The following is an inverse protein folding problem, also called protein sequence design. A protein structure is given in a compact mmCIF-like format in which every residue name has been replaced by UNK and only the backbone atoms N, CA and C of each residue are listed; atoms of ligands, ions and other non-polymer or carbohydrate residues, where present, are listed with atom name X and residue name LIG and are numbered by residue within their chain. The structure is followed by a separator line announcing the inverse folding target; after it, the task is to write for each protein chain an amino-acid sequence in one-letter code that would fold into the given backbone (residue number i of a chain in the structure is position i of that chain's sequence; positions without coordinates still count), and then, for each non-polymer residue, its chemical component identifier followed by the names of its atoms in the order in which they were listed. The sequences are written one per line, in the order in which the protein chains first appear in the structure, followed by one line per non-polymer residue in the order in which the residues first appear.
data_IF_895556023022
#
_entry.id   IF_895556023022
#
_cell.length_a   1.000
_cell.length_b   1.000
_cell.length_c   1.000
_cell.angle_alpha   90.00
_cell.angle_beta   90.00
_cell.angle_gamma   90.00
#
_symmetry.space_group_name_H-M   'P 1'
#
loop_
_entity.id
_entity.type
_entity.pdbx_description
1 polymer ?
#
# COMPACT_ATOMS: atom_id res chain seq x y z
N UNK A 1 -15.99 19.04 -16.50
CA UNK A 1 -15.22 17.34 -16.83
C UNK A 1 -13.64 17.50 -16.77
N UNK A 2 -13.38 18.38 -18.19
CA UNK A 2 -11.63 17.94 -17.76
C UNK A 2 -10.44 18.03 -16.49
N UNK A 3 -11.23 18.61 -15.26
CA UNK A 3 -10.33 19.00 -14.09
C UNK A 3 -10.21 17.60 -13.78
N UNK A 4 -11.15 16.84 -13.76
CA UNK A 4 -11.69 15.81 -13.06
C UNK A 4 -11.12 14.54 -13.56
N UNK A 5 -10.95 14.25 -15.07
CA UNK A 5 -9.64 13.25 -15.64
C UNK A 5 -8.32 13.56 -15.74
N UNK A 6 -8.23 14.87 -15.75
CA UNK A 6 -6.45 15.23 -15.26
C UNK A 6 -5.66 14.67 -14.31
N UNK A 7 -6.36 14.93 -13.51
CA UNK A 7 -6.52 14.73 -11.77
C UNK A 7 -6.46 12.80 -11.50
N UNK A 8 -7.41 12.50 -12.20
CA UNK A 8 -7.44 11.00 -12.02
C UNK A 8 -6.40 10.46 -12.44
N UNK A 9 -5.85 10.88 -13.65
CA UNK A 9 -4.35 10.77 -14.11
C UNK A 9 -3.02 10.72 -13.79
N UNK A 10 -2.78 11.95 -13.06
CA UNK A 10 -1.86 12.64 -11.82
C UNK A 10 -1.95 11.49 -10.58
N UNK A 11 -3.15 10.87 -10.23
CA UNK A 11 -2.85 9.95 -9.19
C UNK A 11 -2.57 8.83 -9.66
N UNK A 12 -2.75 7.91 -10.91
CA UNK A 12 -2.61 7.05 -11.26
C UNK A 12 -1.29 6.98 -11.87
N UNK A 13 -1.21 7.95 -12.45
CA UNK A 13 0.71 7.76 -13.16
C UNK A 13 1.55 8.01 -11.34
N UNK A 14 0.98 8.80 -10.31
CA UNK A 14 1.79 8.95 -9.22
C UNK A 14 1.54 7.28 -8.32
N UNK A 15 0.71 6.87 -8.20
CA UNK A 15 0.38 5.16 -8.08
C UNK A 15 1.55 4.63 -8.88
N UNK A 16 1.72 4.46 -10.07
CA UNK A 16 2.56 3.69 -10.59
C UNK A 16 4.18 4.15 -10.10
N UNK A 17 4.36 5.49 -10.12
CA UNK A 17 5.94 5.29 -9.83
C UNK A 17 6.15 5.73 -8.40
N UNK A 18 5.49 4.81 -7.62
CA UNK A 18 5.62 4.31 -6.45
C UNK A 18 6.01 2.68 -6.27
N UNK A 19 5.05 1.51 -7.08
CA UNK A 19 5.67 1.02 -7.64
C UNK A 19 6.69 1.06 -8.29
N UNK A 20 6.98 1.72 -9.58
CA UNK A 20 8.10 1.18 -10.22
C UNK A 20 9.39 1.89 -9.51
N UNK A 21 9.44 3.02 -8.27
CA UNK A 21 10.43 3.35 -7.77
C UNK A 21 10.49 2.53 -6.28
N UNK A 22 9.85 1.40 -6.25
CA UNK A 22 9.63 -0.01 -5.36
C UNK A 22 9.41 0.55 -3.81
N UNK A 23 8.72 2.01 -3.74
CA UNK A 23 8.34 2.01 -2.54
C UNK A 23 6.84 1.27 -2.00
N UNK A 24 6.57 0.66 -2.79
CA UNK A 24 5.03 -0.11 -2.55
C UNK A 24 5.68 -1.16 -3.65
N UNK A 25 5.39 -2.64 -3.46
CA UNK A 25 4.83 -3.45 -3.82
C UNK A 25 3.54 -4.31 -4.00
N UNK A 26 3.53 -5.64 -4.81
CA UNK A 26 1.98 -6.21 -4.74
C UNK A 26 1.38 -6.39 -3.11
N UNK A 27 1.97 -6.72 -2.49
CA UNK A 27 0.93 -6.54 -0.97
C UNK A 27 0.56 -5.43 -0.78
N UNK A 28 0.96 -4.18 -1.02
CA UNK A 28 0.02 -2.94 -1.02
C UNK A 28 -1.33 -3.10 -1.98
N UNK A 29 -1.45 -4.02 -3.31
CA UNK A 29 -2.36 -4.01 -3.96
C UNK A 29 -3.31 -5.13 -3.25
N UNK A 30 -2.78 -6.09 -2.76
CA UNK A 30 -3.73 -6.93 -1.80
C UNK A 30 -3.93 -6.15 -0.86
N UNK A 31 -3.68 -5.86 0.16
CA UNK A 31 -4.28 -4.73 1.25
C UNK A 31 -5.69 -3.73 0.49
N UNK A 32 -5.69 -3.22 -0.61
CA UNK A 32 -6.22 -2.44 -1.76
C UNK A 32 -7.08 -3.12 -1.89
N UNK A 33 -7.15 -4.17 -1.96
CA UNK A 33 -8.63 -5.28 -2.17
C UNK A 33 -9.51 -5.84 -1.26
N UNK A 34 -8.65 -5.92 0.17
CA UNK A 34 -9.25 -5.76 1.80
C UNK A 34 -10.70 -4.48 1.74
N UNK A 35 -10.30 -3.30 1.32
CA UNK A 35 -11.42 -2.65 1.39
C UNK A 35 -12.51 -2.44 0.18
N UNK A 36 -13.17 -2.51 1.49
CA UNK A 36 -14.83 -2.23 0.86
C UNK A 36 -16.10 -1.45 0.95
N UNK A 37 -16.56 -1.42 0.64
CA UNK A 37 -18.15 -0.58 0.73
C UNK A 37 -18.70 -0.34 2.20
N UNK A 38 -18.17 -1.41 2.98
CA UNK A 38 -18.63 -1.35 4.42
C UNK A 38 -17.43 -1.04 5.40
N UNK A 39 -16.12 -0.71 4.47
CA UNK A 39 -14.82 -0.62 5.69
C UNK A 39 -13.74 0.75 4.14
N UNK A 40 -14.31 2.11 4.31
CA UNK A 40 -13.75 2.67 2.76
C UNK A 40 -12.60 3.40 3.39
N UNK A 41 -12.41 3.23 4.67
CA UNK A 41 -11.19 3.76 5.52
C UNK A 41 -9.49 2.98 5.37
N UNK A 42 -10.27 1.29 5.22
CA UNK A 42 -9.12 0.59 5.82
C UNK A 42 -7.86 0.62 5.37
N UNK A 43 -7.63 0.50 4.24
CA UNK A 43 -6.42 1.09 3.98
C UNK A 43 -5.98 2.37 4.47
N UNK A 44 -6.14 3.31 5.03
CA UNK A 44 -5.86 4.80 6.05
C UNK A 44 -5.55 4.29 7.10
N UNK A 45 -6.03 3.55 7.44
CA UNK A 45 -6.37 3.05 8.98
C UNK A 45 -5.24 2.03 9.39
N UNK A 46 -4.87 0.96 8.56
CA UNK A 46 -3.54 0.15 8.60
C UNK A 46 -2.45 0.55 7.97
N UNK A 47 -2.45 1.29 7.61
CA UNK A 47 -0.98 2.72 7.01
C UNK A 47 -0.59 3.66 7.87
N UNK A 48 -1.83 3.84 8.82
CA UNK A 48 -1.82 5.40 9.98
C UNK A 48 -1.13 4.44 10.96
N UNK A 49 -1.88 3.08 11.43
CA UNK A 49 -1.14 1.99 12.47
C UNK A 49 0.00 1.94 12.43
N UNK A 50 0.27 1.48 10.65
CA UNK A 50 2.21 1.10 10.53
C UNK A 50 2.80 2.34 10.93
N UNK A 51 2.39 3.52 10.40
CA UNK A 51 3.41 4.41 11.11
C UNK A 51 3.32 4.83 12.29
N UNK A 52 2.72 5.11 13.22
CA UNK A 52 2.35 4.88 14.79
C UNK A 52 3.70 4.06 15.76
N UNK A 53 3.17 2.75 14.68
CA UNK A 53 3.84 1.20 15.34
C UNK A 53 5.68 1.64 14.93
N UNK A 54 5.41 2.00 13.60
CA UNK A 54 7.17 2.20 13.19
C UNK A 54 8.24 3.15 13.90
N UNK A 55 7.40 4.56 14.35
CA UNK A 55 8.06 5.74 14.62
C UNK A 55 8.60 5.08 16.57
N UNK A 56 7.77 4.33 16.78
CA UNK A 56 7.68 3.56 18.53
C UNK A 56 9.15 3.13 18.03
N UNK A 57 8.85 2.04 17.10
CA UNK A 57 10.08 0.62 17.02
C UNK A 57 11.81 1.96 16.92
N UNK A 58 11.60 2.89 15.52
CA UNK A 58 12.86 3.79 15.09
C UNK A 58 12.91 4.21 16.54
N UNK A 59 12.37 4.75 17.52
CA UNK A 59 13.03 5.44 18.35
C UNK A 59 13.56 4.65 19.59
N UNK A 60 13.01 3.09 20.22
CA UNK A 60 13.44 2.59 20.32
C UNK A 60 14.81 1.35 20.07
N UNK A 61 14.97 1.60 18.65
CA UNK A 61 15.98 1.05 18.01
C UNK A 61 17.03 2.44 18.57
N UNK A 62 16.97 3.45 18.25
CA UNK A 62 17.81 4.46 18.28
C UNK A 62 18.63 4.65 19.57
N UNK A 63 17.11 4.49 20.93
CA UNK A 63 17.56 4.66 22.11
C UNK A 63 18.31 2.98 22.53
N UNK A 64 18.46 2.28 22.21
CA UNK A 64 18.83 0.78 21.77
C UNK A 64 20.31 0.79 21.27
N UNK A 65 20.80 1.22 20.41
CA UNK A 65 21.82 1.51 19.81
C UNK A 65 23.53 2.67 20.23
N UNK A 66 22.17 3.67 21.26
CA UNK A 66 22.85 4.68 22.01
C UNK A 66 23.78 4.31 23.21
N UNK A 67 23.27 3.31 23.34
CA UNK A 67 23.62 2.45 25.18
C UNK A 67 25.23 2.28 24.53
N UNK A 68 25.90 2.33 26.24
CA UNK A 68 27.20 2.19 25.97
C UNK A 68 27.60 0.12 25.94
N UNK A 69 26.39 -0.52 26.10
CA UNK A 69 26.45 -2.16 26.38
C UNK A 69 25.34 -2.31 25.10
N UNK A 70 25.23 -2.63 23.82
CA UNK A 70 24.12 -2.74 23.06
C UNK A 70 23.53 -3.94 22.83
N UNK A 71 22.75 -4.16 23.18
CA UNK A 71 21.51 -5.17 23.26
C UNK A 71 21.29 -5.70 22.11
N UNK A 72 22.06 -7.01 21.39
CA UNK A 72 22.10 -7.05 19.95
C UNK A 72 20.77 -7.72 19.95
N UNK A 73 20.15 -8.52 20.64
CA UNK A 73 18.82 -9.67 20.59
C UNK A 73 17.66 -8.35 20.89
N UNK A 74 17.45 -7.67 21.66
CA UNK A 74 16.79 -6.10 21.49
C UNK A 74 16.50 -5.74 20.04
N UNK A 75 17.52 -5.23 19.13
CA UNK A 75 17.58 -4.72 17.94
C UNK A 75 17.00 -5.62 17.28
N UNK A 76 17.72 -6.96 17.45
CA UNK A 76 17.11 -7.99 15.89
C UNK A 76 15.69 -8.13 16.66
N UNK A 77 14.83 -7.96 17.62
CA UNK A 77 13.41 -8.51 17.84
C UNK A 77 13.37 -7.03 17.20
N UNK A 78 13.34 -5.75 17.73
CA UNK A 78 12.60 -4.60 17.11
C UNK A 78 12.41 -4.80 15.41
N UNK A 79 13.84 -5.02 14.72
CA UNK A 79 14.07 -5.15 12.94
C UNK A 79 13.58 -5.93 12.32
N UNK A 80 12.93 -6.95 13.29
CA UNK A 80 12.20 -8.23 12.72
C UNK A 80 11.25 -7.84 12.92
N UNK A 81 10.12 -6.90 13.90
CA UNK A 81 8.94 -6.28 14.11
C UNK A 81 8.63 -5.51 12.97
N UNK A 82 9.53 -4.48 12.47
CA UNK A 82 9.37 -4.04 11.53
C UNK A 82 9.76 -4.19 10.03
N UNK A 83 10.40 -5.13 9.91
CA UNK A 83 10.03 -5.81 8.90
C UNK A 83 8.92 -6.49 8.71
N UNK A 84 8.44 -7.31 9.35
CA UNK A 84 6.79 -7.49 9.44
C UNK A 84 6.02 -6.73 9.26
N UNK A 85 5.99 -5.77 9.68
CA UNK A 85 5.40 -4.65 9.49
C UNK A 85 4.98 -3.52 8.27
N UNK A 86 6.43 -3.71 7.98
CA UNK A 86 6.81 -3.01 6.43
C UNK A 86 6.27 -3.96 5.41
N UNK A 87 6.53 -5.50 5.53
CA UNK A 87 6.31 -6.19 4.47
C UNK A 87 4.26 -6.10 4.76
N UNK A 88 3.74 -6.33 5.57
CA UNK A 88 2.53 -6.63 5.50
C UNK A 88 1.17 -5.14 4.95
N UNK A 89 1.93 -3.79 4.67
CA UNK A 89 1.59 -3.28 4.01
C UNK A 89 2.43 -2.97 2.65
N UNK A 90 3.37 -3.93 2.17
CA UNK A 90 4.19 -3.39 0.87
C UNK A 90 4.96 -2.45 0.94
N UNK A 91 5.70 -1.54 2.32
CA UNK A 91 7.01 -0.82 1.99
C UNK A 91 7.77 -1.72 1.62
N UNK A 92 8.13 -1.96 0.18
CA UNK A 92 9.24 -3.02 0.02
C UNK A 92 10.68 -2.15 0.36
N UNK A 93 11.16 -0.89 0.21
CA UNK A 93 12.27 -0.62 0.64
C UNK A 93 12.29 -0.45 2.25
N UNK A 94 11.86 -0.22 2.27
CA UNK A 94 11.99 -0.27 4.74
C UNK A 94 12.03 -1.81 4.46
N UNK A 95 11.32 -2.92 4.21
CA UNK A 95 11.52 -3.90 4.48
C UNK A 95 13.33 -4.42 4.30
N UNK A 96 13.41 -4.45 2.53
CA UNK A 96 14.39 -4.50 2.33
C UNK A 96 15.78 -3.77 3.35
N UNK A 97 15.83 -2.70 3.41
CA UNK A 97 16.46 -2.03 4.60
C UNK A 97 16.70 -2.78 6.43
N UNK A 98 15.47 -3.55 6.42
CA UNK A 98 15.46 -4.11 7.61
C UNK A 98 16.36 -5.56 7.68
N UNK A 99 15.99 -6.06 6.26
CA UNK A 99 16.80 -7.48 5.89
C UNK A 99 18.08 -7.31 5.82
N UNK A 100 18.71 -5.76 5.46
CA UNK A 100 20.19 -5.32 5.51
C UNK A 100 20.09 -5.59 7.05
N UNK A 101 19.87 -4.80 7.77
CA UNK A 101 20.06 -4.32 9.34
C UNK A 101 20.25 -5.86 10.13
N UNK A 102 19.39 -6.75 10.01
CA UNK A 102 19.46 -8.01 10.51
C UNK A 102 20.74 -8.48 10.58
N UNK A 103 21.01 -8.66 9.45
CA UNK A 103 22.44 -9.03 8.87
C UNK A 103 23.79 -8.68 10.13
N UNK A 104 23.40 -7.40 9.88
CA UNK A 104 24.50 -6.78 11.04
C UNK A 104 24.04 -6.59 12.35
N UNK A 105 22.86 -6.95 12.54
CA UNK A 105 22.62 -7.56 14.30
C UNK A 105 22.98 -9.03 14.51
N UNK A 106 23.20 -9.58 13.59
CA UNK A 106 24.04 -11.56 13.20
C UNK A 106 25.14 -11.08 14.17
N UNK A 107 25.94 -10.15 13.27
CA UNK A 107 27.34 -9.90 12.92
C UNK A 107 27.93 -9.19 14.43
N UNK A 108 26.78 -8.62 15.13
CA UNK A 108 27.07 -8.07 16.64
C UNK A 108 27.64 -6.58 16.02
N UNK A 109 27.66 -6.21 15.29
CA UNK A 109 28.40 -4.69 14.62
C UNK A 109 27.43 -3.46 14.90
N UNK A 110 27.89 -2.78 16.17
CA UNK A 110 27.20 -1.35 16.54
C UNK A 110 27.15 -0.51 15.56
N UNK A 111 28.50 0.12 14.70
CA UNK A 111 28.71 1.03 14.05
C UNK A 111 27.44 1.21 12.74
N UNK A 112 27.83 -0.64 11.96
CA UNK A 112 27.13 -1.03 11.06
C UNK A 112 25.24 -0.99 11.36
N UNK A 113 25.36 -1.43 12.26
CA UNK A 113 23.61 -1.45 13.03
C UNK A 113 23.01 -0.09 12.90
N UNK A 114 24.12 1.18 13.44
CA UNK A 114 23.69 2.45 13.13
C UNK A 114 23.59 3.08 12.15
N UNK A 115 24.62 2.58 10.99
CA UNK A 115 24.61 2.96 9.55
C UNK A 115 22.47 2.39 8.92
N UNK A 116 22.37 1.09 8.96
CA UNK A 116 21.57 0.65 8.81
C UNK A 116 20.40 1.23 9.68
N UNK A 117 20.22 1.71 10.97
CA UNK A 117 18.87 2.64 11.77
C UNK A 117 18.71 4.17 10.83
N UNK A 118 19.60 4.46 10.23
CA UNK A 118 19.71 5.74 9.43
C UNK A 118 19.06 5.57 8.09
N UNK A 119 19.37 4.33 7.18
CA UNK A 119 19.44 3.82 5.94
C UNK A 119 17.64 3.59 6.40
N UNK A 120 17.45 2.90 7.47
CA UNK A 120 15.49 2.33 7.78
C UNK A 120 14.63 3.86 8.11
N UNK A 121 15.50 4.96 8.86
CA UNK A 121 14.61 5.79 9.37
C UNK A 121 14.17 6.91 8.09
N UNK A 122 15.60 6.69 6.99
CA UNK A 122 15.65 7.85 5.73
C UNK A 122 13.94 6.97 4.77
N UNK A 123 14.16 5.56 3.99
CA UNK A 123 13.73 4.75 3.64
C UNK A 123 12.23 4.73 4.58
N UNK A 124 11.50 4.99 5.67
CA UNK A 124 10.72 4.65 6.19
C UNK A 124 10.14 6.44 6.01
N UNK A 125 10.94 7.32 6.26
CA UNK A 125 10.25 8.82 5.97
C UNK A 125 10.04 9.04 4.27
N UNK A 126 10.55 8.48 3.61
CA UNK A 126 10.04 8.68 1.98
C UNK A 126 8.60 8.09 1.73
N UNK A 127 8.28 6.80 2.07
CA UNK A 127 7.39 6.02 1.73
C UNK A 127 6.07 6.54 2.87
N UNK A 128 6.51 7.23 4.21
CA UNK A 128 5.25 7.77 4.53
C UNK A 128 4.87 9.39 4.03
N UNK A 129 6.01 9.69 3.58
CA UNK A 129 5.81 11.07 2.53
C UNK A 129 4.77 10.90 1.36
N UNK A 130 5.14 9.83 0.73
CA UNK A 130 4.51 9.35 -0.53
C UNK A 130 3.23 8.81 -0.33
N UNK A 131 2.94 8.30 0.71
CA UNK A 131 1.55 7.59 1.62
C UNK A 131 0.72 8.70 1.66
N UNK A 132 1.30 9.68 2.44
CA UNK A 132 0.52 11.00 3.25
C UNK A 132 -0.01 11.71 1.73
N UNK A 133 1.14 11.70 1.06
CA UNK A 133 0.09 12.72 -0.44
C UNK A 133 -0.45 11.58 -1.20
N UNK A 134 -0.06 10.21 -1.40
CA UNK A 134 -1.00 9.59 -1.84
C UNK A 134 -2.70 9.56 -0.88
N UNK A 135 -2.58 9.74 0.33
CA UNK A 135 -4.13 9.70 0.63
C UNK A 135 -4.82 11.41 0.88
N UNK A 136 -4.06 12.13 0.93
CA UNK A 136 -4.05 13.60 0.98
C UNK A 136 -5.51 14.03 -0.42
N UNK A 137 -4.58 13.37 -1.48
CA UNK A 137 -5.71 13.16 -3.19
C UNK A 137 -6.97 13.31 -2.42
N UNK A 138 -6.97 11.80 -2.77
CA UNK A 138 -8.41 11.74 -2.07
C UNK A 138 -9.53 12.52 -1.55
N UNK A 139 -8.81 12.81 0.10
CA UNK A 139 -9.67 13.60 0.73
C UNK A 139 -10.12 15.26 -0.05
N UNK A 140 -9.53 15.66 -1.17
CA UNK A 140 -9.77 16.27 -1.81
C UNK A 140 -11.20 16.21 -2.64
N UNK A 141 -10.99 14.96 -3.13
CA UNK A 141 -12.14 14.61 -4.01
C UNK A 141 -13.45 14.17 -2.78
N UNK A 142 -13.33 13.92 -1.58
CA UNK A 142 -14.18 13.67 -0.79
C UNK A 142 -15.47 14.98 -0.85
N UNK A 143 -14.32 16.05 -0.26
CA UNK A 143 -14.97 17.34 0.01
C UNK A 143 -16.34 17.65 -1.09
N UNK A 144 -15.85 17.50 -2.36
CA UNK A 144 -16.67 17.98 -3.76
C UNK A 144 -17.75 17.14 -4.55
N UNK A 145 -17.96 16.00 -4.27
CA UNK A 145 -18.80 15.54 -4.98
C UNK A 145 -19.22 13.75 -4.14
N UNK A 146 -20.61 14.08 -3.34
CA UNK A 146 -21.32 12.61 -2.91
C UNK A 146 -21.47 12.14 -4.45
N UNK A 147 -21.68 10.84 -4.65
CA UNK A 147 -22.06 10.15 -5.04
C UNK A 147 -21.14 9.23 -6.17
N UNK A 148 -21.23 7.58 -6.27
CA UNK A 148 -20.90 6.88 -7.18
C UNK A 148 -19.98 6.26 -8.04
N UNK A 149 -18.58 7.68 -7.83
CA UNK A 149 -17.61 7.43 -8.47
C UNK A 149 -16.41 6.87 -7.46
N UNK A 150 -16.39 6.56 -6.56
CA UNK A 150 -15.31 5.76 -5.48
C UNK A 150 -15.37 4.81 -6.51
N UNK A 151 -16.23 3.78 -6.48
CA UNK A 151 -16.13 2.17 -6.83
C UNK A 151 -15.76 2.07 -8.50
N UNK A 152 -15.92 3.04 -9.10
CA UNK A 152 -15.61 3.57 -10.44
C UNK A 152 -13.97 3.47 -10.31
N UNK A 153 -13.20 4.07 -9.44
CA UNK A 153 -12.18 3.94 -9.28
C UNK A 153 -11.34 2.81 -9.05
N UNK A 154 -12.08 2.36 -8.07
CA UNK A 154 -11.40 0.58 -7.06
C UNK A 154 -11.67 0.09 -8.52
N UNK A 155 -12.46 -0.31 -8.97
CA UNK A 155 -13.08 -1.05 -10.56
C UNK A 155 -11.83 -0.65 -11.92
N UNK A 156 -11.80 0.79 -12.03
CA UNK A 156 -10.74 0.95 -13.11
C UNK A 156 -9.40 0.96 -13.05
N UNK A 157 -8.76 0.72 -11.43
CA UNK A 157 -7.57 0.20 -11.13
C UNK A 157 -7.42 -1.05 -11.36
N UNK A 158 -8.24 -2.14 -10.37
CA UNK A 158 -8.38 -3.38 -10.78
C UNK A 158 -8.72 -3.77 -12.24
N UNK A 159 -9.46 -3.04 -12.88
CA UNK A 159 -9.19 -2.96 -14.67
C UNK A 159 -7.75 -2.82 -15.24
N UNK A 160 -6.99 -2.12 -14.75
CA UNK A 160 -5.62 -1.72 -15.20
C UNK A 160 -5.21 -2.64 -14.83
N UNK A 161 -5.01 -3.37 -13.70
CA UNK A 161 -3.87 -4.76 -13.62
C UNK A 161 -4.39 -6.14 -14.38
N UNK A 162 -5.76 -5.75 -14.60
CA UNK A 162 -6.52 -6.99 -15.94
C UNK A 162 -5.80 -7.36 -16.95
N UNK A 163 -5.04 -6.49 -17.70
CA UNK A 163 -4.60 -5.30 -18.98
C UNK A 163 -2.95 -6.06 -18.66
N UNK A 164 -2.03 -6.33 -18.04
CA UNK A 164 -0.54 -5.93 -18.12
C UNK A 164 -0.41 -7.22 -17.68
N UNK A 165 -0.44 -8.68 -17.04
CA UNK A 165 0.09 -9.54 -17.39
C UNK A 165 -0.57 -11.40 -16.67
N UNK A 166 -0.41 -11.85 -17.62
CA UNK A 166 -1.09 -13.56 -17.91
C UNK A 166 -1.30 -13.71 -16.32
N UNK A 167 -2.60 -14.03 -16.10
CA UNK A 167 -2.72 -15.34 -15.19
C UNK A 167 -4.28 -16.09 -15.57
N UNK A 168 -4.29 -16.90 -16.39
CA UNK A 168 -5.84 -17.51 -17.06
C UNK A 168 -6.09 -18.76 -16.01
N UNK A 169 -6.05 -19.14 -14.96
CA UNK A 169 -6.08 -20.28 -13.95
C UNK A 169 -6.82 -19.57 -12.87
N UNK A 170 -7.51 -18.46 -12.35
CA UNK A 170 -8.45 -18.06 -10.97
C UNK A 170 -10.15 -17.55 -11.15
N UNK A 171 -9.97 -17.14 -12.50
CA UNK A 171 -11.46 -16.48 -12.80
C UNK A 171 -12.30 -17.07 -13.78
N UNK A 172 -12.99 -18.26 -13.19
CA UNK A 172 -13.79 -18.71 -13.54
C UNK A 172 -15.18 -18.77 -12.89
N UNK A 173 -14.92 -18.55 -11.71
CA UNK A 173 -16.09 -17.89 -10.69
C UNK A 173 -16.67 -16.50 -10.71
N UNK A 174 -15.67 -15.51 -11.05
CA UNK A 174 -16.09 -14.14 -10.94
C UNK A 174 -16.96 -14.08 -12.47
N UNK A 175 -16.50 -14.49 -13.41
CA UNK A 175 -17.24 -14.03 -14.54
C UNK A 175 -19.08 -14.76 -15.14
N UNK A 176 -18.71 -16.13 -14.44
CA UNK A 176 -20.14 -16.54 -14.42
C UNK A 176 -21.13 -15.92 -13.05
N UNK A 177 -20.39 -15.42 -12.42
CA UNK A 177 -21.86 -14.85 -11.27
C UNK A 177 -21.93 -13.47 -11.93
N UNK A 178 -21.48 -12.40 -12.40
CA UNK A 178 -21.56 -11.28 -13.43
C UNK A 178 -22.10 -11.58 -14.78
N UNK A 179 -22.70 -12.60 -15.37
CA UNK A 179 -23.12 -13.35 -16.36
C UNK A 179 -24.34 -13.41 -15.85
N UNK A 180 -24.78 -13.99 -14.99
CA UNK A 180 -26.05 -14.29 -13.99
C UNK A 180 -26.16 -12.99 -13.64
N UNK A 181 -25.75 -12.12 -13.34
CA UNK A 181 -26.37 -10.89 -12.86
C UNK A 181 -26.98 -9.90 -13.95
N UNK A 182 -26.19 -10.24 -15.28
CA UNK A 182 -26.61 -9.51 -16.86
C UNK A 182 -27.81 -10.01 -16.71
N UNK A 183 -28.04 -11.76 -16.90
CA UNK A 183 -29.00 -11.87 -17.35
C UNK A 183 -30.41 -11.48 -16.01
N UNK A 184 -30.44 -11.33 -14.83
CA UNK A 184 -31.51 -10.90 -14.18
C UNK A 184 -31.94 -9.68 -14.54
N UNK A 185 -30.95 -8.47 -14.77
CA UNK A 185 -31.26 -6.96 -15.59
C UNK A 185 -31.83 -7.61 -16.17
N UNK A 186 -31.60 -7.82 -17.56
CA UNK A 186 -31.86 -8.20 -18.99
C UNK A 186 -33.85 -8.63 -18.56
N UNK A 187 -33.97 -10.11 -17.66
CA UNK A 187 -34.81 -10.48 -17.36
C UNK A 187 -36.06 -9.55 -16.58
N UNK A 188 -35.06 -8.66 -15.49
CA UNK A 188 -36.10 -7.54 -14.84
C UNK A 188 -36.33 -6.47 -15.84
N UNK A 189 -36.11 -6.42 -17.17
CA UNK A 189 -36.31 -4.77 -18.04
C UNK A 189 -35.37 -3.89 -18.26
N UNK A 190 -34.34 -3.95 -17.47
CA UNK A 190 -33.57 -2.92 -17.36
C UNK A 190 -32.82 -3.56 -18.18
N UNK A 191 -32.12 -2.01 -18.84
CA UNK A 191 -31.33 -2.20 -20.00
C UNK A 191 -29.88 -1.58 -19.22
N UNK A 192 -29.24 -2.36 -20.04
CA UNK A 192 -27.20 -2.07 -19.30
C UNK A 192 -26.76 -0.52 -20.68
N UNK A 193 -26.68 0.18 -20.08
CA UNK A 193 -26.49 1.41 -21.29
C UNK A 193 -24.65 1.38 -21.68
N UNK A 194 -24.64 0.48 -22.79
CA UNK A 194 -23.61 0.05 -23.47
C UNK A 194 -23.79 0.53 -25.25
N UNK A 195 -22.77 1.14 -25.92
CA UNK A 195 -21.33 1.41 -25.53
C UNK A 195 -20.68 2.74 -25.22
N UNK A 196 -19.59 2.46 -24.25
CA UNK A 196 -18.64 3.41 -24.38
C UNK A 196 -17.66 3.39 -25.30
N UNK A 197 -17.71 4.02 -26.24
CA UNK A 197 -16.60 4.31 -27.23
C UNK A 197 -15.35 5.00 -26.87
#
# INVERSE_FOLDING_TARGET
MDGVSQLQRQLVDYTASLFHEGYLDDQFNQLQLLQDESNPDFVVEVVTLFFEDSERLLNELAKALDQESVDFRKIDSHVHQLKGSSSSIGAQRVQRACIIFRKYCDEQNAEWCQKCLQQVKHEYSLVKAKLETLFKVPKKWMDQEDDMNFLIIVLQVAEFFFHTCAFSIYFNNFYLEWLQLEQQVLAAGGSIPWPIQ
#
